data_IF_737118283250
#
_entry.id   IF_737118283250
#
_cell.length_a   1.000
_cell.length_b   1.000
_cell.length_c   1.000
_cell.angle_alpha   90.00
_cell.angle_beta   90.00
_cell.angle_gamma   90.00
#
_symmetry.space_group_name_H-M   'P 1'
#
loop_
_entity.id
_entity.type
_entity.pdbx_description
1 polymer ?
#
# COMPACT_ATOMS: atom_id res chain seq x y z
N UNK A 1 10.02 6.51 -2.38
CA UNK A 1 9.51 7.92 -1.81
C UNK A 1 8.35 7.48 -2.36
N UNK A 2 7.34 7.73 -1.65
CA UNK A 2 6.01 7.71 -1.86
C UNK A 2 5.69 7.27 -3.45
N UNK A 3 4.68 6.07 -3.95
CA UNK A 3 4.68 5.36 -4.66
C UNK A 3 5.92 4.42 -5.64
N UNK A 4 6.48 4.57 -4.51
CA UNK A 4 7.66 3.77 -5.07
C UNK A 4 7.14 2.02 -4.85
N UNK A 5 7.65 1.11 -6.02
CA UNK A 5 7.25 -0.30 -5.74
C UNK A 5 8.60 -0.90 -5.04
N UNK A 6 8.66 -1.76 -4.38
CA UNK A 6 9.71 -2.71 -3.66
C UNK A 6 9.13 -4.21 -3.80
N UNK A 7 10.09 -4.43 -4.99
CA UNK A 7 9.50 -6.02 -4.90
C UNK A 7 9.94 -6.71 -3.78
N UNK A 8 9.40 -7.77 -3.38
CA UNK A 8 9.33 -8.83 -2.53
C UNK A 8 10.54 -8.04 -1.22
N UNK A 9 9.51 -7.35 -0.54
CA UNK A 9 10.07 -6.76 0.85
C UNK A 9 9.70 -7.45 1.76
N UNK A 10 10.65 -7.91 2.73
CA UNK A 10 10.35 -8.92 3.61
C UNK A 10 9.39 -7.66 4.76
N UNK A 11 8.33 -8.18 5.60
CA UNK A 11 7.31 -7.68 6.09
C UNK A 11 7.02 -8.84 7.30
N UNK A 12 7.25 -8.00 8.10
CA UNK A 12 6.88 -8.98 9.42
C UNK A 12 5.71 -9.16 9.61
N UNK A 13 5.09 -10.18 10.00
CA UNK A 13 3.79 -10.41 10.17
C UNK A 13 3.82 -10.51 11.77
N UNK A 14 3.12 -9.85 12.68
CA UNK A 14 2.52 -9.16 14.00
C UNK A 14 2.71 -10.81 14.67
N UNK A 15 2.77 -11.10 15.14
CA UNK A 15 1.89 -12.58 15.89
C UNK A 15 0.40 -12.54 16.70
N UNK A 16 0.10 -13.60 16.89
CA UNK A 16 -1.15 -13.32 17.54
C UNK A 16 -1.19 -13.41 19.10
N UNK A 17 0.29 -14.03 19.92
CA UNK A 17 0.15 -13.53 21.29
C UNK A 17 1.64 -12.67 21.53
N UNK A 18 1.26 -11.58 22.01
CA UNK A 18 2.75 -10.68 22.31
C UNK A 18 3.40 -11.32 23.68
N UNK A 19 4.91 -11.14 23.52
CA UNK A 19 5.22 -11.00 24.77
C UNK A 19 6.90 -11.17 24.80
N UNK A 20 7.71 -11.17 25.74
CA UNK A 20 9.15 -10.20 25.43
C UNK A 20 10.25 -11.05 24.55
N UNK A 21 9.95 -12.10 23.90
CA UNK A 21 10.49 -12.83 22.87
C UNK A 21 9.51 -13.78 22.45
N UNK A 22 9.25 -13.64 21.17
CA UNK A 22 8.41 -13.76 20.50
C UNK A 22 8.72 -14.06 19.00
N UNK A 23 8.49 -15.59 18.09
CA UNK A 23 9.01 -15.53 16.94
C UNK A 23 8.05 -15.44 16.00
N UNK A 24 8.66 -14.63 15.01
CA UNK A 24 7.79 -13.65 14.14
C UNK A 24 7.92 -14.43 12.53
N UNK A 25 6.65 -14.65 11.63
CA UNK A 25 7.02 -14.84 10.89
C UNK A 25 7.31 -13.87 9.68
N UNK A 26 8.32 -13.92 8.86
CA UNK A 26 8.72 -12.84 7.97
C UNK A 26 7.88 -13.72 6.63
N UNK A 27 7.26 -12.89 5.95
CA UNK A 27 6.47 -12.75 4.72
C UNK A 27 7.07 -11.86 3.24
N UNK A 28 7.50 -12.53 2.18
CA UNK A 28 8.31 -11.36 1.04
C UNK A 28 6.76 -10.89 0.38
N UNK A 29 6.39 -9.20 -0.10
CA UNK A 29 6.07 -9.05 -0.16
C UNK A 29 6.11 -8.11 -1.61
N UNK A 30 5.15 -8.45 -2.98
CA UNK A 30 5.81 -6.66 -3.67
C UNK A 30 5.01 -5.46 -2.82
N UNK A 31 5.35 -4.66 -2.58
CA UNK A 31 4.61 -3.15 -2.04
C UNK A 31 5.00 -1.73 -2.73
N UNK A 32 4.23 -1.28 -2.28
CA UNK A 32 4.06 0.41 -2.92
C UNK A 32 4.49 1.02 -1.38
N UNK A 33 5.25 1.90 -1.45
CA UNK A 33 5.36 3.00 -0.27
C UNK A 33 4.43 4.43 -0.23
N UNK A 34 4.16 4.02 1.01
CA UNK A 34 2.61 5.16 1.38
C UNK A 34 2.64 6.70 1.83
N UNK A 35 3.85 6.10 3.05
CA UNK A 35 4.04 7.22 3.38
C UNK A 35 4.94 8.98 3.03
N UNK A 36 4.20 9.96 3.44
CA UNK A 36 4.66 10.93 2.83
C UNK A 36 5.77 11.50 2.02
N UNK A 37 5.59 11.56 1.49
CA UNK A 37 6.83 12.27 0.07
C UNK A 37 7.73 13.16 0.98
N UNK A 38 7.20 14.54 1.61
CA UNK A 38 7.94 15.57 2.73
C UNK A 38 8.41 14.74 3.73
N UNK A 39 7.54 14.01 4.60
CA UNK A 39 8.15 12.65 5.81
C UNK A 39 9.88 11.87 5.39
N UNK A 40 10.00 11.33 3.73
CA UNK A 40 10.45 10.56 3.60
C UNK A 40 11.82 11.52 3.65
N UNK A 41 11.53 12.71 2.83
CA UNK A 41 12.91 13.41 2.29
C UNK A 41 13.26 13.74 3.84
N UNK A 42 12.62 14.46 4.47
CA UNK A 42 13.15 14.86 5.78
C UNK A 42 13.56 14.43 7.16
N UNK A 43 13.35 12.82 6.67
CA UNK A 43 13.90 11.70 7.99
C UNK A 43 12.91 11.83 8.67
N UNK A 44 11.88 12.68 8.83
CA UNK A 44 11.02 12.42 10.00
C UNK A 44 10.28 10.91 10.16
N UNK A 45 10.71 9.98 9.91
CA UNK A 45 9.85 8.68 10.05
C UNK A 45 10.92 7.39 10.30
N UNK A 46 11.17 6.67 11.58
CA UNK A 46 11.71 5.67 11.54
C UNK A 46 11.13 4.34 10.77
N UNK A 47 9.77 4.63 10.33
CA UNK A 47 8.89 3.69 10.42
C UNK A 47 8.29 4.01 8.92
N UNK A 48 8.09 3.17 7.52
CA UNK A 48 7.61 3.51 6.75
C UNK A 48 6.25 2.62 6.81
N UNK A 49 5.50 3.21 6.30
CA UNK A 49 3.98 2.64 5.75
C UNK A 49 4.13 2.23 4.32
N UNK A 50 3.66 0.82 4.21
CA UNK A 50 3.73 0.34 2.57
C UNK A 50 2.46 -0.89 2.83
N UNK A 51 1.75 -0.57 1.54
CA UNK A 51 0.67 -1.84 0.86
C UNK A 51 0.89 -2.41 0.17
N UNK A 52 1.04 -3.97 0.49
CA UNK A 52 0.94 -4.83 -0.50
C UNK A 52 0.25 -4.91 -1.85
N UNK A 53 0.75 -5.24 -3.01
CA UNK A 53 0.32 -5.42 -4.44
C UNK A 53 0.20 -6.68 -5.01
N UNK A 54 -1.11 -6.78 -5.67
CA UNK A 54 -1.19 -8.44 -6.00
C UNK A 54 -1.66 -7.83 -7.30
N UNK A 55 -1.19 -8.82 -8.46
CA UNK A 55 -1.15 -8.49 -9.72
C UNK A 55 -3.08 -8.73 -9.98
N UNK A 56 -3.94 -8.52 -10.87
CA UNK A 56 -5.34 -8.39 -10.68
C UNK A 56 -5.76 -10.08 -10.92
N UNK A 57 -4.86 -10.91 -12.12
CA UNK A 57 -4.88 -11.93 -12.28
C UNK A 57 -5.11 -12.86 -10.78
N UNK A 58 -4.30 -12.51 -10.21
CA UNK A 58 -4.34 -13.39 -9.06
C UNK A 58 -4.92 -13.33 -8.02
N UNK A 59 -5.05 -11.76 -7.69
CA UNK A 59 -6.24 -11.32 -7.12
C UNK A 59 -7.74 -11.64 -7.62
N UNK A 60 -8.02 -11.85 -8.65
CA UNK A 60 -9.11 -12.17 -9.04
C UNK A 60 -9.36 -14.05 -8.59
N UNK A 61 -8.63 -14.92 -7.99
CA UNK A 61 -8.50 -15.99 -7.19
C UNK A 61 -9.05 -16.10 -5.83
N UNK A 62 -9.12 -14.77 -5.44
CA UNK A 62 -9.53 -14.69 -3.93
C UNK A 62 -11.53 -14.97 -3.79
N UNK A 63 -12.19 -14.75 -4.59
CA UNK A 63 -13.74 -14.90 -4.50
C UNK A 63 -14.09 -14.90 -6.11
N UNK A 64 -15.38 -15.32 -6.68
CA UNK A 64 -16.20 -15.43 -7.60
C UNK A 64 -16.54 -13.43 -8.14
N UNK A 65 -16.79 -12.95 -7.45
CA UNK A 65 -16.92 -11.69 -7.34
C UNK A 65 -15.77 -10.91 -8.11
N UNK A 66 -14.71 -11.16 -8.17
CA UNK A 66 -13.44 -10.42 -8.48
C UNK A 66 -13.08 -11.27 -10.09
N UNK A 67 -13.83 -12.36 -10.33
CA UNK A 67 -13.58 -12.80 -11.34
C UNK A 67 -14.82 -12.39 -12.63
N UNK A 68 -15.54 -12.13 -12.43
CA UNK A 68 -17.15 -11.67 -12.73
C UNK A 68 -16.42 -9.75 -13.21
N UNK A 69 -17.43 -9.59 -14.39
CA UNK A 69 -17.06 -8.28 -15.12
C UNK A 69 -17.68 -7.22 -13.72
N UNK A 70 -18.45 -7.77 -13.55
CA UNK A 70 -19.04 -6.48 -12.44
C UNK A 70 -18.14 -5.70 -10.83
N UNK A 71 -17.60 -7.13 -10.67
CA UNK A 71 -16.52 -7.00 -9.49
C UNK A 71 -15.13 -6.27 -10.15
N UNK A 72 -14.83 -6.98 -11.64
CA UNK A 72 -13.73 -5.76 -12.04
C UNK A 72 -14.19 -4.10 -12.26
N UNK A 73 -15.51 -4.06 -13.07
CA UNK A 73 -15.80 -2.62 -12.81
C UNK A 73 -15.53 -2.03 -11.52
N UNK A 74 -16.46 -2.24 -10.33
CA UNK A 74 -16.66 -2.41 -8.88
C UNK A 74 -15.36 -1.67 -8.70
N UNK A 75 -14.14 -2.40 -8.81
CA UNK A 75 -12.85 -2.26 -8.53
C UNK A 75 -12.00 -1.06 -9.63
N UNK A 76 -12.47 -1.24 -10.76
CA UNK A 76 -11.82 0.41 -11.86
C UNK A 76 -12.32 1.34 -10.66
N UNK A 77 -14.01 1.69 -10.31
CA UNK A 77 -14.23 2.78 -9.63
C UNK A 77 -13.77 2.89 -8.68
N UNK A 78 -13.22 2.21 -8.03
CA UNK A 78 -12.73 2.12 -6.83
C UNK A 78 -13.74 1.96 -5.29
N UNK A 79 -15.04 1.57 -6.20
CA UNK A 79 -16.46 0.86 -5.25
C UNK A 79 -15.90 -0.15 -4.03
N UNK A 80 -14.93 -1.10 -4.21
CA UNK A 80 -14.29 -2.15 -3.52
C UNK A 80 -13.41 -1.70 -2.05
N UNK A 81 -14.07 -1.10 -1.05
CA UNK A 81 -13.31 -0.48 0.52
C UNK A 81 -11.93 -1.46 0.17
N UNK A 82 -11.21 -1.00 0.81
CA UNK A 82 -10.07 -1.30 1.35
C UNK A 82 -9.01 -1.74 -0.09
N UNK A 83 -9.50 -1.95 -1.60
CA UNK A 83 -8.36 -2.14 -2.11
C UNK A 83 -8.49 -0.57 -3.40
N UNK A 84 -7.59 -0.73 -3.95
CA UNK A 84 -7.35 0.26 -5.16
C UNK A 84 -6.58 -0.29 -6.38
N UNK A 85 -7.33 -0.08 -7.29
CA UNK A 85 -6.40 -0.36 -8.85
C UNK A 85 -5.70 0.16 -9.50
N UNK A 86 -4.38 -0.04 -9.53
CA UNK A 86 -3.64 0.55 -10.51
C UNK A 86 -3.50 0.34 -12.16
N UNK A 87 -3.10 1.14 -13.22
CA UNK A 87 -3.12 0.31 -14.51
C UNK A 87 -1.92 -0.20 -14.66
N UNK A 88 -2.00 -1.18 -16.05
CA UNK A 88 -1.02 -1.49 -16.44
C UNK A 88 0.70 -0.79 -16.53
N UNK A 89 1.70 -1.19 -16.47
CA UNK A 89 3.03 -0.57 -16.86
C UNK A 89 3.20 -1.13 -18.10
N UNK A 90 3.50 -0.12 -19.25
CA UNK A 90 4.17 -0.56 -20.31
C UNK A 90 5.80 -0.54 -20.56
N UNK A 91 6.59 0.25 -19.42
CA UNK A 91 7.94 0.70 -19.73
C UNK A 91 8.56 -0.70 -19.32
N UNK A 92 9.61 -0.61 -20.92
CA UNK A 92 10.68 -1.65 -20.88
C UNK A 92 11.37 -2.29 -19.45
N UNK A 93 11.68 -3.58 -19.27
CA UNK A 93 11.71 -4.01 -18.28
C UNK A 93 10.89 -3.90 -16.76
N UNK A 94 10.08 -2.83 -16.97
CA UNK A 94 9.32 -2.88 -15.70
C UNK A 94 7.95 -2.97 -15.90
N UNK A 95 7.70 -3.88 -17.02
CA UNK A 95 6.13 -3.77 -17.50
C UNK A 95 5.51 -4.79 -16.21
N UNK A 96 3.89 -4.53 -16.12
CA UNK A 96 3.09 -5.37 -14.86
C UNK A 96 2.02 -4.94 -15.55
N UNK A 97 0.68 -6.21 -15.25
CA UNK A 97 -0.48 -5.87 -15.52
C UNK A 97 -1.45 -5.12 -14.71
N UNK A 98 -2.31 -5.12 -15.09
CA UNK A 98 -3.56 -4.14 -13.81
C UNK A 98 -2.79 -4.92 -12.21
N UNK A 99 -2.62 -4.05 -11.27
CA UNK A 99 -1.95 -4.09 -9.65
C UNK A 99 -3.57 -3.41 -8.85
N UNK A 100 -3.82 -4.20 -8.06
CA UNK A 100 -4.47 -4.42 -7.00
C UNK A 100 -3.62 -4.16 -5.91
N UNK A 101 -3.60 -2.74 -5.34
CA UNK A 101 -3.31 -2.23 -3.89
C UNK A 101 -4.48 -2.89 -2.64
N UNK A 102 -3.57 -3.29 -1.86
CA UNK A 102 -4.51 -3.44 -0.61
C UNK A 102 -4.49 -2.89 0.66
N UNK A 103 -5.27 -1.97 0.96
CA UNK A 103 -5.30 -1.38 1.98
C UNK A 103 -5.32 -1.59 3.42
N UNK A 104 -6.18 -3.42 3.41
CA UNK A 104 -6.45 -4.10 4.27
C UNK A 104 -5.53 -4.81 4.93
N UNK A 105 -4.03 -4.79 4.34
CA UNK A 105 -3.28 -4.92 4.73
C UNK A 105 -2.15 -3.55 4.66
N UNK A 106 -2.04 -2.91 5.85
CA UNK A 106 -1.11 -1.82 5.90
C UNK A 106 0.47 -2.32 6.67
N UNK A 107 1.59 -2.49 6.50
CA UNK A 107 2.62 -2.48 7.16
C UNK A 107 3.71 -1.66 7.00
N UNK A 108 4.69 -2.02 8.40
CA UNK A 108 5.57 -0.37 8.94
C UNK A 108 6.80 -1.29 8.70
N UNK A 109 7.70 -0.04 7.79
CA UNK A 109 9.20 -1.47 7.57
C UNK A 109 9.83 -0.39 7.97
N UNK A 110 11.23 -0.67 8.98
CA UNK A 110 12.20 0.47 9.03
C UNK A 110 12.69 0.82 7.95
N UNK A 111 12.87 2.38 8.25
CA UNK A 111 13.22 3.88 7.08
C UNK A 111 14.22 2.85 6.17
N UNK A 112 15.52 3.00 7.04
CA UNK A 112 16.70 2.43 6.82
C UNK A 112 16.97 1.14 6.19
N UNK A 113 16.22 0.07 6.75
CA UNK A 113 15.96 -1.07 5.89
C UNK A 113 15.92 -0.67 4.46
N UNK A 114 14.37 0.16 4.27
CA UNK A 114 13.63 -0.18 2.96
C UNK A 114 15.00 1.09 1.75
N UNK A 115 15.87 2.18 2.31
CA UNK A 115 16.24 2.43 1.89
C UNK A 115 17.79 2.07 1.18
N UNK A 116 18.37 0.77 2.28
CA UNK A 116 19.10 0.07 1.66
C UNK A 116 18.99 -1.04 0.72
N UNK A 117 17.61 -1.49 1.01
CA UNK A 117 16.97 -2.63 0.11
C UNK A 117 16.64 -2.07 -1.61
N UNK A 118 16.31 -0.63 -1.19
CA UNK A 118 16.64 -0.09 -2.95
C UNK A 118 17.81 0.30 -3.32
N UNK A 119 18.69 0.25 -2.50
CA UNK A 119 20.04 0.67 -2.65
C UNK A 119 20.59 -0.17 -3.64
N UNK A 120 20.60 -1.83 -2.93
CA UNK A 120 20.97 -3.14 -3.64
C UNK A 120 20.19 -3.68 -4.76
N UNK A 121 18.81 -3.09 -4.76
CA UNK A 121 18.68 -3.80 -5.98
C UNK A 121 18.01 -2.66 -7.32
N UNK A 122 18.42 -1.61 -6.98
CA UNK A 122 19.06 -0.76 -8.23
C UNK A 122 17.14 0.11 -8.43
N UNK A 123 17.20 -0.01 -10.20
CA UNK A 123 16.12 0.55 -10.59
C UNK A 123 14.83 0.13 -10.23
N UNK A 124 13.57 1.02 -10.22
CA UNK A 124 12.45 0.32 -9.72
C UNK A 124 11.29 1.44 -10.24
N UNK A 125 10.35 1.12 -10.47
CA UNK A 125 8.66 1.52 -10.93
C UNK A 125 8.78 2.81 -9.43
N UNK A 126 8.21 3.82 -9.89
CA UNK A 126 7.56 5.02 -9.04
C UNK A 126 6.32 5.79 -9.73
N UNK A 127 5.01 5.51 -8.92
CA UNK A 127 3.92 6.62 -9.42
C UNK A 127 4.31 7.84 -9.50
N UNK A 128 3.98 8.79 -10.67
CA UNK A 128 4.13 10.21 -10.97
C UNK A 128 2.74 10.56 -10.54
N UNK A 129 2.50 11.78 -10.15
CA UNK A 129 1.83 12.66 -9.68
C UNK A 129 0.92 12.84 -11.48
N UNK A 130 -0.79 12.35 -11.18
CA UNK A 130 -1.86 12.69 -10.50
C UNK A 130 -1.89 11.15 -9.36
N UNK A 131 -0.68 10.32 -10.26
CA UNK A 131 -0.87 8.59 -9.46
C UNK A 131 -0.79 8.71 -7.97
N UNK A 132 0.33 9.14 -7.51
CA UNK A 132 0.40 8.90 -6.14
C UNK A 132 -0.51 9.77 -5.22
N UNK A 133 -1.07 10.91 -5.89
CA UNK A 133 -2.17 11.45 -5.32
C UNK A 133 -3.62 10.88 -5.26
N UNK A 134 -3.69 10.25 -6.08
CA UNK A 134 -4.97 9.55 -6.41
C UNK A 134 -5.08 8.36 -5.31
N UNK A 135 -3.89 7.41 -5.30
CA UNK A 135 -3.23 6.68 -4.50
C UNK A 135 -3.40 6.63 -3.25
N UNK A 136 -3.03 8.02 -2.53
CA UNK A 136 -3.29 8.48 -1.62
C UNK A 136 -4.56 8.83 -0.85
N UNK A 137 -5.20 9.42 -1.53
CA UNK A 137 -6.95 9.84 -1.07
C UNK A 137 -7.56 8.39 -1.14
N UNK A 138 -7.31 7.60 -2.10
CA UNK A 138 -7.96 6.23 -2.18
C UNK A 138 -7.60 5.38 -0.72
N UNK A 139 -6.78 5.61 -0.40
CA UNK A 139 -6.07 5.23 1.20
C UNK A 139 -6.75 6.19 2.32
N UNK A 140 -7.14 7.12 2.32
CA UNK A 140 -7.59 7.86 3.11
C UNK A 140 -8.85 7.78 3.08
N UNK A 141 -9.61 7.62 2.01
CA UNK A 141 -11.10 7.56 2.31
C UNK A 141 -11.62 5.79 2.66
N UNK A 142 -10.32 4.91 2.78
CA UNK A 142 -10.71 3.89 3.30
C UNK A 142 -10.90 3.77 4.69
N UNK A 143 -10.32 4.52 5.33
CA UNK A 143 -9.96 5.18 6.67
C UNK A 143 -10.99 6.16 7.37
N UNK A 144 -11.22 7.23 6.80
CA UNK A 144 -12.03 7.95 7.06
C UNK A 144 -13.50 7.90 7.08
N UNK A 145 -13.61 8.96 8.27
CA UNK A 145 -15.16 8.84 8.70
C UNK A 145 -15.62 9.57 8.50
N UNK A 146 -17.36 10.27 7.90
CA UNK A 146 -17.90 11.39 7.83
C UNK A 146 -17.74 11.82 9.30
N UNK A 147 -17.33 12.99 9.77
CA UNK A 147 -17.49 13.60 11.32
C UNK A 147 -18.92 14.31 11.48
N UNK A 148 -19.52 13.84 12.66
CA UNK A 148 -21.01 14.46 12.55
C UNK A 148 -20.54 15.87 13.24
N UNK A 149 -21.31 17.05 12.94
CA UNK A 149 -21.51 18.47 13.28
C UNK A 149 -21.10 18.92 14.44
N UNK A 150 -20.85 17.85 15.67
CA UNK A 150 -20.66 18.22 16.77
C UNK A 150 -19.52 18.58 17.34
N UNK A 151 -19.09 19.62 17.71
CA UNK A 151 -17.67 19.98 18.52
C UNK A 151 -17.59 20.13 19.99
N UNK A 152 -16.09 20.26 19.93
CA UNK A 152 -15.78 19.79 21.44
C UNK A 152 -16.73 21.65 22.33
N UNK A 153 -17.15 21.47 23.39
CA UNK A 153 -18.02 22.60 23.70
C UNK A 153 -16.69 23.46 24.45
N UNK A 154 -16.70 24.61 25.24
CA UNK A 154 -15.62 25.74 25.03
C UNK A 154 -15.27 24.97 26.55
N UNK A 155 -13.91 24.85 26.91
CA UNK A 155 -13.50 24.90 28.09
C UNK A 155 -14.07 26.08 28.81
N UNK A 156 -14.51 25.69 30.56
CA UNK A 156 -14.59 26.50 31.43
C UNK A 156 -13.87 26.97 31.89
#
# INVERSE_FOLDING_TARGET
>A
MQGDFIKECPVIIPPSEISDEVEVRIINYDVVIMSQSCDLVQRKLDLVLVCPIWPLREFEERSDFFKSRKGKEELRQGNVPGYHLLNKCEIDRFQTDYLVVDFRSVYSVPFDFVIDLVKRRGKRLRLLSPYREHLSQAFARFFMRVGLPVDIPPFR
#
